data_IF_159193369078
#
_entry.id   IF_159193369078
#
_cell.length_a   1.000
_cell.length_b   1.000
_cell.length_c   1.000
_cell.angle_alpha   90.00
_cell.angle_beta   90.00
_cell.angle_gamma   90.00
#
_symmetry.space_group_name_H-M   'P 1'
#
loop_
_entity.id
_entity.type
_entity.pdbx_description
1 polymer ?
#
# COMPACT_ATOMS: atom_id res chain seq x y z
N UNK A 1 -18.71 7.19 -6.19
CA UNK A 1 -17.13 7.86 -5.98
C UNK A 1 -16.20 7.53 -6.60
N UNK A 2 -15.55 5.78 -6.07
CA UNK A 2 -14.65 5.15 -6.52
C UNK A 2 -14.96 5.17 -8.04
N UNK A 3 -15.55 4.97 -8.85
CA UNK A 3 -15.88 4.71 -10.30
C UNK A 3 -16.23 6.35 -11.19
N UNK A 4 -15.79 7.29 -10.87
CA UNK A 4 -15.54 8.33 -11.49
C UNK A 4 -14.83 8.41 -12.60
N UNK A 5 -15.04 9.04 -13.83
CA UNK A 5 -14.66 9.09 -14.98
C UNK A 5 -12.81 9.83 -14.84
N UNK A 6 -13.07 10.56 -13.47
CA UNK A 6 -11.66 11.65 -13.03
C UNK A 6 -10.94 10.55 -12.55
N UNK A 7 -10.99 9.13 -12.36
CA UNK A 7 -9.86 8.21 -11.97
C UNK A 7 -9.07 7.48 -13.16
N UNK A 8 -9.88 7.60 -14.17
CA UNK A 8 -9.14 6.97 -15.54
C UNK A 8 -8.68 8.02 -16.21
N UNK A 9 -8.82 9.45 -15.80
CA UNK A 9 -7.67 10.11 -16.18
C UNK A 9 -6.62 10.19 -15.23
N UNK A 10 -6.59 10.32 -13.77
CA UNK A 10 -5.40 9.56 -12.99
C UNK A 10 -5.17 8.85 -13.16
N UNK A 11 -5.47 7.75 -13.56
CA UNK A 11 -4.40 6.35 -13.77
C UNK A 11 -4.06 6.49 -15.33
N UNK A 12 -4.18 7.15 -16.44
CA UNK A 12 -3.79 7.46 -17.53
C UNK A 12 -1.92 8.88 -17.35
N UNK A 13 -2.35 9.41 -16.49
CA UNK A 13 -1.42 10.18 -16.42
C UNK A 13 0.40 9.51 -15.82
N UNK A 14 0.02 8.44 -15.23
CA UNK A 14 0.80 7.33 -14.56
C UNK A 14 1.22 5.74 -15.74
N UNK A 15 0.42 5.93 -17.06
CA UNK A 15 0.14 5.19 -17.44
C UNK A 15 -0.17 3.60 -16.67
N UNK A 16 -0.42 3.76 -15.96
CA UNK A 16 -0.64 2.75 -14.46
C UNK A 16 -1.62 1.40 -14.70
N UNK A 17 -1.33 0.03 -14.54
CA UNK A 17 -2.03 -1.18 -14.85
C UNK A 17 -1.81 -2.06 -13.24
N UNK A 18 -2.92 -2.83 -13.35
CA UNK A 18 -3.24 -3.46 -12.36
C UNK A 18 -2.88 -4.86 -12.46
N UNK A 19 -2.40 -6.01 -12.06
CA UNK A 19 -1.82 -7.11 -12.89
C UNK A 19 -2.07 -8.40 -11.27
N UNK A 20 -3.09 -9.67 -11.70
CA UNK A 20 -2.60 -10.65 -10.62
C UNK A 20 -2.14 -11.89 -10.76
N UNK A 21 -1.67 -12.79 -10.36
CA UNK A 21 -1.10 -13.52 -10.62
C UNK A 21 -1.53 -14.74 -10.45
N UNK A 22 -2.65 -15.03 -9.83
CA UNK A 22 -4.32 -16.16 -9.56
C UNK A 22 -5.59 -15.33 -9.10
N UNK A 23 -6.71 -15.91 -9.69
CA UNK A 23 -7.86 -15.36 -9.25
C UNK A 23 -7.78 -15.80 -7.72
N UNK A 24 -8.46 -14.78 -6.73
CA UNK A 24 -8.93 -14.69 -5.48
C UNK A 24 -10.35 -14.88 -5.38
N UNK A 25 -10.27 -16.04 -4.16
CA UNK A 25 -12.11 -16.71 -3.98
C UNK A 25 -12.66 -15.63 -3.48
N UNK A 26 -13.94 -15.33 -3.64
CA UNK A 26 -14.97 -14.22 -3.19
C UNK A 26 -15.54 -14.83 -1.46
N UNK A 27 -15.06 -16.21 -1.69
CA UNK A 27 -15.59 -16.69 -0.10
C UNK A 27 -14.52 -16.63 0.96
N UNK A 28 -13.24 -15.97 0.74
CA UNK A 28 -11.90 -15.90 1.66
C UNK A 28 -12.03 -14.51 2.36
N UNK A 29 -11.52 -13.92 2.86
CA UNK A 29 -10.54 -12.69 3.25
C UNK A 29 -9.41 -12.43 3.13
N UNK A 30 -9.10 -10.97 2.87
CA UNK A 30 -7.75 -10.57 2.52
C UNK A 30 -7.30 -9.62 2.86
N UNK A 31 -6.24 -9.71 3.02
CA UNK A 31 -5.29 -8.44 3.80
C UNK A 31 -4.10 -8.18 2.40
N UNK A 32 -4.17 -7.35 1.29
CA UNK A 32 -3.78 -7.00 0.65
C UNK A 32 -2.13 -6.07 1.25
N UNK A 33 -0.68 -6.62 0.94
CA UNK A 33 -0.02 -5.78 1.30
C UNK A 33 0.84 -4.82 0.71
N UNK A 34 0.67 -3.48 0.34
CA UNK A 34 1.18 -3.19 -0.84
C UNK A 34 2.67 -2.62 -0.64
N UNK A 35 3.22 -2.73 -1.47
CA UNK A 35 4.61 -2.25 -1.66
C UNK A 35 5.45 -1.54 -2.58
N UNK A 36 6.31 -0.84 -2.77
CA UNK A 36 6.89 0.30 -1.89
C UNK A 36 5.43 0.94 -1.44
N UNK A 37 5.61 2.08 -0.69
CA UNK A 37 4.70 2.92 0.11
C UNK A 37 5.49 3.63 -1.27
N UNK A 38 6.19 4.24 -1.68
CA UNK A 38 6.61 5.67 -2.49
C UNK A 38 6.31 6.96 -1.34
N UNK A 39 6.75 7.72 -2.19
CA UNK A 39 6.00 9.17 -0.74
C UNK A 39 5.02 8.97 -0.60
N UNK A 40 3.56 9.08 -1.94
CA UNK A 40 2.39 9.24 -1.38
C UNK A 40 1.37 8.02 -1.76
N UNK A 41 2.41 6.46 -2.42
CA UNK A 41 1.52 5.34 -2.93
C UNK A 41 0.20 5.75 -3.42
N UNK A 42 0.80 6.47 -4.91
CA UNK A 42 -0.46 6.12 -6.18
C UNK A 42 -0.82 5.49 -6.87
N UNK A 43 -0.05 4.37 -6.90
CA UNK A 43 -0.40 3.28 -7.34
C UNK A 43 -1.31 2.33 -6.43
N UNK A 44 -1.10 2.82 -5.21
CA UNK A 44 -1.87 1.88 -3.98
C UNK A 44 -3.55 2.44 -4.27
N UNK A 45 -3.79 4.30 -4.16
CA UNK A 45 -4.95 5.02 -5.05
C UNK A 45 -5.62 4.42 -6.29
N UNK A 46 -4.87 4.26 -6.92
CA UNK A 46 -5.34 3.46 -8.45
C UNK A 46 -5.63 2.75 -8.16
N UNK A 47 -4.95 1.62 -7.64
CA UNK A 47 -5.42 0.46 -7.80
C UNK A 47 -6.66 0.22 -6.70
N UNK A 48 -6.35 0.35 -5.17
CA UNK A 48 -7.23 -0.17 -4.50
C UNK A 48 -8.17 0.99 -3.55
N UNK A 49 -7.99 1.63 -3.95
CA UNK A 49 -8.77 3.32 -3.61
C UNK A 49 -9.94 3.70 -4.88
N UNK A 50 -9.89 3.38 -5.95
CA UNK A 50 -10.56 3.37 -7.08
C UNK A 50 -11.25 2.49 -8.28
N UNK A 51 -12.45 2.38 -9.33
CA UNK A 51 -12.11 1.59 -9.89
C UNK A 51 -11.05 1.74 -11.48
N UNK A 52 -10.42 2.78 -11.26
CA UNK A 52 -9.79 3.19 -12.64
C UNK A 52 -8.50 1.91 -13.15
N UNK A 53 -8.38 1.30 -12.44
CA UNK A 53 -7.67 -0.25 -12.93
C UNK A 53 -8.53 -0.84 -12.93
N UNK A 54 -9.54 -1.07 -12.76
CA UNK A 54 -10.54 -2.52 -13.18
C UNK A 54 -10.84 -2.95 -11.91
N UNK A 55 -10.56 -2.95 -10.79
CA UNK A 55 -10.57 -3.84 -9.28
C UNK A 55 -11.31 -4.49 -9.25
N UNK A 56 -12.22 -4.07 -9.45
CA UNK A 56 -14.08 -5.07 -9.59
C UNK A 56 -13.60 -6.33 -10.37
N UNK A 57 -13.06 -5.91 -11.45
CA UNK A 57 -13.18 -7.23 -12.93
C UNK A 57 -12.68 -8.19 -12.92
N UNK A 58 -11.18 -7.66 -11.87
CA UNK A 58 -9.28 -8.43 -11.70
C UNK A 58 -10.05 -9.30 -10.44
N UNK A 59 -10.69 -8.62 -9.35
CA UNK A 59 -11.33 -9.57 -7.76
C UNK A 59 -12.79 -9.67 -8.16
N UNK A 60 -13.82 -10.19 -8.83
CA UNK A 60 -15.09 -9.98 -8.46
C UNK A 60 -15.69 -10.62 -7.11
N UNK A 61 -16.74 -10.44 -6.77
CA UNK A 61 -17.04 -10.40 -5.56
C UNK A 61 -16.50 -10.31 -4.48
N UNK A 62 -15.00 -9.19 -4.55
CA UNK A 62 -14.13 -9.33 -3.58
C UNK A 62 -14.48 -7.52 -3.43
N UNK A 63 -14.98 -6.48 -1.78
CA UNK A 63 -15.25 -5.76 -1.85
C UNK A 63 -13.75 -4.91 -1.21
N UNK A 64 -12.31 -4.34 -2.09
CA UNK A 64 -11.55 -3.48 -0.67
C UNK A 64 -11.89 -2.70 -0.34
N UNK A 65 -10.98 -1.99 1.04
CA UNK A 65 -10.98 -0.96 1.83
C UNK A 65 -9.62 -0.37 1.50
N UNK A 66 -8.93 0.79 1.04
CA UNK A 66 -7.49 1.09 1.41
C UNK A 66 -7.71 1.47 2.34
N UNK A 67 -6.40 1.65 3.50
CA UNK A 67 -6.40 2.01 4.48
C UNK A 67 -5.22 3.23 4.80
N UNK A 68 -5.53 4.38 5.42
CA UNK A 68 -4.63 5.17 5.69
C UNK A 68 -4.20 5.64 7.45
N UNK A 69 -3.69 6.16 7.94
CA UNK A 69 -3.11 6.98 9.14
C UNK A 69 -4.28 7.39 9.43
N UNK A 70 -4.88 6.66 11.34
CA UNK A 70 -5.99 7.55 11.63
C UNK A 70 -5.97 8.84 11.63
N UNK A 71 -5.23 9.52 11.92
CA UNK A 71 -4.73 11.25 12.04
C UNK A 71 -5.31 11.84 11.09
N UNK A 72 -5.66 10.96 9.53
CA UNK A 72 -6.13 11.76 8.16
C UNK A 72 -7.82 12.07 8.99
N UNK A 73 -8.36 11.42 9.78
CA UNK A 73 -9.45 11.39 10.01
C UNK A 73 -10.29 12.49 11.43
N UNK A 74 -9.04 13.02 11.40
CA UNK A 74 -9.19 14.23 12.78
C UNK A 74 -9.30 15.58 11.43
N UNK A 75 -9.06 15.12 10.67
CA UNK A 75 -9.10 16.57 9.82
C UNK A 75 -10.74 16.62 9.09
N UNK A 76 -11.41 18.09 9.14
CA UNK A 76 -12.78 18.09 8.70
C UNK A 76 -12.26 18.15 7.11
N UNK A 77 -13.77 17.54 6.59
CA UNK A 77 -13.90 17.58 5.40
C UNK A 77 -13.08 16.73 4.51
N UNK A 78 -11.47 16.45 4.53
CA UNK A 78 -10.51 15.32 4.31
C UNK A 78 -11.30 13.68 4.95
N UNK A 79 -11.79 14.09 6.03
CA UNK A 79 -12.47 12.78 6.95
C UNK A 79 -13.79 12.71 6.18
N UNK A 80 -14.34 13.55 5.31
CA UNK A 80 -16.20 13.12 4.87
C UNK A 80 -15.77 12.66 3.38
N UNK A 81 -14.35 13.60 2.70
CA UNK A 81 -13.84 12.70 1.18
C UNK A 81 -13.26 11.34 1.69
N UNK A 82 -12.49 11.15 2.48
CA UNK A 82 -11.76 9.98 2.52
C UNK A 82 -12.83 8.78 3.04
N UNK A 83 -14.01 8.97 3.40
CA UNK A 83 -15.03 7.79 3.69
C UNK A 83 -15.99 8.02 2.59
N UNK A 84 -16.49 8.90 1.86
CA UNK A 84 -17.27 8.80 0.98
C UNK A 84 -16.09 7.86 -0.33
N UNK A 85 -14.71 8.03 -0.53
CA UNK A 85 -13.92 6.94 -1.31
C UNK A 85 -13.65 5.97 -0.77
N UNK A 86 -14.67 5.35 0.58
CA UNK A 86 -14.32 4.17 1.09
C UNK A 86 -13.23 3.83 1.82
N UNK A 87 -12.91 4.83 1.66
CA UNK A 87 -11.07 4.38 2.76
C UNK A 87 -10.82 4.82 4.03
N UNK A 88 -10.39 3.85 4.80
CA UNK A 88 -11.03 3.58 6.53
C UNK A 88 -9.02 4.22 7.30
N UNK A 89 -9.31 3.94 8.38
CA UNK A 89 -8.22 3.69 9.40
C UNK A 89 -7.49 2.60 9.55
N UNK A 90 -6.50 2.88 9.17
CA UNK A 90 -5.30 1.33 9.41
C UNK A 90 -5.13 0.82 11.17
N UNK A 91 -6.13 1.42 11.72
CA UNK A 91 -5.90 0.89 13.38
C UNK A 91 -6.29 -0.54 13.25
N UNK A 92 -6.19 -1.17 13.73
CA UNK A 92 -6.41 -2.90 14.38
C UNK A 92 -8.00 -2.76 14.69
N UNK A 93 -8.67 -2.18 15.19
CA UNK A 93 -10.35 -2.17 15.70
C UNK A 93 -10.55 -1.60 13.93
N UNK A 94 -10.41 -1.20 13.32
CA UNK A 94 -10.86 -0.50 12.00
C UNK A 94 -10.82 -1.86 11.11
N UNK A 95 -9.38 -2.55 11.20
CA UNK A 95 -9.20 -3.59 10.07
C UNK A 95 -9.84 -4.82 10.99
N UNK A 96 -10.03 -4.85 11.84
CA UNK A 96 -11.22 -6.30 12.13
C UNK A 96 -12.63 -5.88 12.19
N UNK A 97 -12.97 -4.64 12.42
CA UNK A 97 -14.67 -4.34 11.86
C UNK A 97 -14.49 -4.80 10.19
N UNK A 98 -13.83 -4.58 9.64
CA UNK A 98 -13.86 -4.54 8.08
C UNK A 98 -14.20 -5.85 7.49
N UNK A 99 -12.90 -6.35 8.18
CA UNK A 99 -12.16 -8.66 7.84
C UNK A 99 -13.77 -9.07 8.85
N UNK A 100 -14.03 -8.65 9.66
CA UNK A 100 -15.53 -9.47 10.24
C UNK A 100 -16.41 -9.32 10.20
N UNK A 101 -17.24 -7.88 9.34
CA UNK A 101 -18.71 -7.95 8.81
C UNK A 101 -19.12 -7.35 7.74
N UNK A 102 -20.21 -8.19 7.20
CA UNK A 102 -20.57 -7.74 5.72
C UNK A 102 -19.90 -8.72 5.24
N UNK A 103 -19.94 -8.50 3.62
CA UNK A 103 -19.29 -9.85 2.84
C UNK A 103 -20.77 -10.55 2.64
N UNK A 104 -20.38 -11.48 1.56
CA UNK A 104 -21.43 -12.27 1.19
C UNK A 104 -22.35 -13.14 2.64
N UNK A 105 -21.10 -13.60 3.29
CA UNK A 105 -21.58 -14.60 4.29
C UNK A 105 -22.02 -13.57 6.03
N UNK A 106 -22.22 -12.40 5.81
CA UNK A 106 -22.32 -11.43 7.01
C UNK A 106 -21.39 -11.26 7.69
N UNK A 107 -20.27 -12.17 7.45
CA UNK A 107 -19.07 -12.52 8.40
C UNK A 107 -17.96 -12.24 8.05
N UNK A 108 -17.87 -11.57 6.90
CA UNK A 108 -16.68 -11.27 6.14
C UNK A 108 -16.22 -11.97 4.61
N UNK A 109 -16.94 -12.55 4.15
CA UNK A 109 -16.49 -13.62 2.83
C UNK A 109 -16.32 -12.69 1.99
N UNK A 110 -15.52 -12.18 1.24
CA UNK A 110 -15.24 -10.95 0.40
C UNK A 110 -14.75 -10.16 0.69
N UNK A 111 -14.26 -9.71 1.93
CA UNK A 111 -13.72 -8.94 2.49
C UNK A 111 -12.47 -8.38 2.20
N UNK A 112 -11.56 -7.62 1.79
CA UNK A 112 -10.82 -7.52 1.92
C UNK A 112 -10.19 -5.77 2.40
N UNK A 113 -8.95 -5.77 2.93
CA UNK A 113 -8.33 -4.43 3.24
C UNK A 113 -7.35 -4.43 2.45
N UNK A 114 -6.48 -3.12 2.01
CA UNK A 114 -5.00 -3.02 1.80
C UNK A 114 -4.12 -2.01 2.72
N UNK A 115 -3.41 -2.75 3.13
CA UNK A 115 -2.50 -1.94 3.70
C UNK A 115 -1.10 -1.87 3.30
N UNK A 116 -0.56 -0.14 3.27
CA UNK A 116 0.91 0.28 2.65
C UNK A 116 1.56 -0.13 4.33
N UNK A 117 2.76 -1.31 3.82
CA UNK A 117 2.99 -2.13 4.58
C UNK A 117 4.16 -1.19 5.20
N UNK A 118 4.98 -0.43 4.68
CA UNK A 118 6.34 -0.02 4.89
C UNK A 118 6.12 1.56 5.33
N UNK A 119 4.52 2.01 5.35
CA UNK A 119 4.18 3.18 5.83
C UNK A 119 5.20 4.63 6.02
N UNK A 120 5.45 5.54 6.66
CA UNK A 120 5.64 6.66 6.62
C UNK A 120 7.62 6.21 7.08
N UNK A 121 8.25 5.61 7.37
CA UNK A 121 9.23 4.97 7.06
C UNK A 121 10.01 4.43 5.96
N UNK A 122 8.89 4.02 5.05
CA UNK A 122 9.80 3.34 3.88
C UNK A 122 9.74 4.53 2.76
N UNK A 123 8.57 5.81 3.33
CA UNK A 123 8.20 7.11 2.13
C UNK A 123 9.49 7.93 2.91
N UNK A 124 10.77 7.63 3.75
CA UNK A 124 11.61 8.47 3.68
C UNK A 124 12.57 8.16 3.53
N UNK A 125 12.83 6.77 2.99
CA UNK A 125 14.07 5.95 2.20
C UNK A 125 13.55 5.90 0.91
N UNK A 126 12.46 6.63 -0.20
CA UNK A 126 12.10 6.59 -1.30
C UNK A 126 13.11 6.98 -2.66
N UNK A 127 13.96 6.61 -3.15
CA UNK A 127 14.94 6.47 -4.12
C UNK A 127 14.57 6.22 -5.66
N UNK A 128 14.57 6.85 -6.61
CA UNK A 128 14.30 6.57 -7.59
C UNK A 128 15.27 5.42 -7.71
N UNK A 129 14.36 4.04 -9.08
CA UNK A 129 15.56 2.70 -9.64
C UNK A 129 16.05 2.22 -8.10
N UNK A 130 15.69 2.14 -7.13
CA UNK A 130 15.83 1.63 -6.52
C UNK A 130 14.04 1.16 -5.22
N UNK A 131 14.28 -0.49 -4.94
CA UNK A 131 13.16 -1.04 -4.06
C UNK A 131 13.58 -1.37 -2.48
N UNK A 132 13.77 -0.49 -1.73
CA UNK A 132 14.21 -0.99 -0.17
C UNK A 132 12.93 -1.22 0.36
N UNK A 133 12.42 -2.21 0.60
CA UNK A 133 11.51 -2.49 1.35
C UNK A 133 11.36 -2.33 3.11
N UNK A 134 10.71 -1.41 3.96
CA UNK A 134 10.65 -1.63 5.74
C UNK A 134 9.87 -3.07 6.05
N UNK A 135 10.57 -3.91 6.18
CA UNK A 135 9.21 -5.07 6.52
C UNK A 135 9.83 -6.00 7.14
N UNK A 136 11.33 -6.12 7.29
CA UNK A 136 11.56 -7.11 8.20
C UNK A 136 11.68 -7.55 9.63
N UNK A 137 10.64 -6.19 10.29
CA UNK A 137 10.14 -5.94 11.56
C UNK A 137 9.11 -6.26 11.68
N UNK A 138 7.75 -5.75 10.62
CA UNK A 138 6.92 -5.27 9.85
C UNK A 138 5.92 -7.15 10.59
N UNK A 139 5.31 -7.31 11.66
CA UNK A 139 4.69 -8.46 11.39
C UNK A 139 3.01 -7.97 12.18
N UNK A 140 2.74 -6.92 12.17
CA UNK A 140 1.47 -6.53 12.60
C UNK A 140 0.77 -7.11 11.98
N UNK A 141 0.84 -6.67 10.35
CA UNK A 141 -0.25 -7.18 9.51
C UNK A 141 -0.46 -8.39 9.96
N UNK A 142 0.36 -9.61 9.97
CA UNK A 142 0.28 -11.01 9.71
C UNK A 142 -0.54 -10.99 11.17
N UNK A 143 -0.04 -10.80 12.53
CA UNK A 143 -0.43 -11.10 14.02
C UNK A 143 -2.48 -10.45 13.71
N UNK A 144 -2.36 -9.65 12.63
CA UNK A 144 -3.76 -9.08 12.41
C UNK A 144 -4.70 -10.54 11.51
N UNK A 145 -3.89 -10.57 10.08
CA UNK A 145 -4.24 -11.97 9.75
C UNK A 145 -4.78 -13.22 10.24
N UNK A 146 -4.03 -13.52 11.07
CA UNK A 146 -4.15 -14.70 12.30
C UNK A 146 -5.36 -14.85 12.72
N UNK A 147 -5.37 -13.40 13.25
CA UNK A 147 -6.80 -13.34 14.44
C UNK A 147 -8.13 -12.84 13.37
N UNK A 148 -7.95 -12.23 12.41
CA UNK A 148 -9.45 -12.47 11.52
C UNK A 148 -9.79 -13.81 10.43
N UNK A 149 -8.29 -14.97 10.23
CA UNK A 149 -8.46 -15.31 9.25
C UNK A 149 -8.35 -15.17 7.98
N UNK A 150 -7.54 -13.71 7.78
CA UNK A 150 -7.80 -13.41 6.10
C UNK A 150 -6.08 -13.41 5.77
N UNK A 151 -6.22 -13.98 4.80
CA UNK A 151 -5.37 -14.67 3.72
C UNK A 151 -4.32 -13.28 3.28
N UNK A 152 -3.08 -13.75 3.55
CA UNK A 152 -2.24 -12.41 3.15
C UNK A 152 -1.88 -12.44 1.39
N UNK A 153 -1.74 -11.22 1.00
CA UNK A 153 -1.87 -11.25 -0.71
C UNK A 153 -0.67 -10.14 -0.72
N UNK A 154 0.53 -10.47 -0.93
CA UNK A 154 1.50 -9.26 -1.40
C UNK A 154 1.48 -9.05 -2.46
N UNK A 155 1.39 -7.35 -2.37
CA UNK A 155 1.37 -6.81 -3.89
C UNK A 155 2.70 -5.63 -3.78
N UNK A 156 3.15 -6.04 -4.94
CA UNK A 156 4.62 -4.84 -5.32
C UNK A 156 3.94 -4.12 -6.76
N UNK A 157 4.81 -2.92 -6.35
CA UNK A 157 4.45 -2.63 -7.35
C UNK A 157 5.75 -1.68 -8.42
N UNK A 158 5.75 -1.37 -9.24
CA UNK A 158 7.02 -1.30 -9.65
C UNK A 158 6.52 0.75 -10.24
N UNK A 159 7.73 1.74 -10.34
CA UNK A 159 7.63 2.58 -10.37
C UNK A 159 7.39 3.66 -9.99
N UNK A 160 6.58 2.92 -8.54
CA UNK A 160 6.50 4.20 -7.57
C UNK A 160 7.13 4.93 -7.15
N UNK A 161 8.37 4.59 -6.54
CA UNK A 161 9.64 5.29 -6.20
C UNK A 161 9.93 6.14 -7.33
N UNK A 162 9.68 5.69 -8.39
CA UNK A 162 10.20 6.66 -9.24
C UNK A 162 9.35 7.92 -9.37
N UNK A 163 8.70 8.49 -9.01
CA UNK A 163 7.25 9.48 -9.09
C UNK A 163 7.93 10.64 -8.59
N UNK A 164 8.43 10.64 -7.99
CA UNK A 164 9.40 12.00 -7.21
C UNK A 164 10.82 11.91 -6.84
N UNK A 165 11.76 13.35 -6.88
CA UNK A 165 12.83 13.10 -6.32
C UNK A 165 13.06 13.35 -5.06
N UNK A 166 13.20 12.31 -3.97
CA UNK A 166 13.47 13.24 -2.52
C UNK A 166 14.76 14.12 -2.25
N UNK A 167 14.58 15.13 -1.98
CA UNK A 167 15.22 16.08 -1.46
C UNK A 167 15.66 15.77 0.00
N UNK A 168 16.85 15.47 0.20
CA UNK A 168 17.72 14.88 1.31
C UNK A 168 17.76 16.36 2.18
N UNK A 169 16.96 16.30 3.06
CA UNK A 169 17.03 17.06 4.42
C UNK A 169 18.16 17.73 5.08
N UNK A 170 18.92 17.38 4.94
CA UNK A 170 20.60 17.90 5.74
C UNK A 170 20.76 19.05 5.04
N UNK A 171 20.26 19.76 3.94
CA UNK A 171 20.48 20.73 2.99
C UNK A 171 19.67 21.86 3.65
N UNK A 172 18.52 21.78 4.55
CA UNK A 172 17.50 23.05 4.94
C UNK A 172 17.48 22.53 5.98
N UNK A 173 17.75 23.58 6.54
CA UNK A 173 17.55 23.74 8.45
C UNK A 173 16.04 24.62 8.51
N UNK A 174 15.00 25.07 7.67
CA UNK A 174 13.79 25.85 7.99
C UNK A 174 13.27 24.79 7.57
N UNK A 175 13.03 23.61 6.54
CA UNK A 175 12.10 22.59 6.23
C UNK A 175 11.84 21.42 7.43
N UNK A 176 13.34 21.30 7.72
CA UNK A 176 13.88 20.19 9.05
C UNK A 176 13.14 20.76 10.25
N UNK A 177 13.04 21.75 10.62
CA UNK A 177 11.65 22.70 11.90
C UNK A 177 10.22 22.55 11.75
N UNK A 178 10.05 22.32 10.14
CA UNK A 178 8.28 22.24 9.64
C UNK A 178 8.14 20.99 9.66
N UNK A 179 9.38 19.99 9.36
CA UNK A 179 8.77 18.80 9.11
C UNK A 179 8.47 17.81 10.60
N UNK A 180 9.13 18.81 11.88
CA UNK A 180 9.54 18.32 12.88
C UNK A 180 8.07 18.84 13.61
N UNK A 181 7.46 20.02 13.31
CA UNK A 181 6.30 20.17 13.77
C UNK A 181 5.28 19.75 13.52
N UNK A 182 5.07 19.14 11.84
CA UNK A 182 4.25 18.01 11.19
C UNK A 182 4.43 16.98 11.83
N UNK A 183 5.48 16.44 12.48
CA UNK A 183 5.64 15.32 13.02
C UNK A 183 5.01 14.67 14.58
N UNK A 184 5.09 16.50 15.68
CA UNK A 184 4.41 16.21 16.59
C UNK A 184 3.02 16.55 16.78
N UNK A 185 2.90 17.32 15.54
CA UNK A 185 1.25 16.99 15.18
C UNK A 185 0.78 15.95 14.69
N UNK A 186 1.07 15.38 13.90
CA UNK A 186 0.60 13.93 13.12
C UNK A 186 0.79 12.82 13.45
N UNK A 187 1.81 13.42 14.32
CA UNK A 187 3.04 11.53 14.20
C UNK A 187 3.19 10.84 13.27
N UNK A 188 4.03 11.67 12.00
CA UNK A 188 4.53 11.01 11.22
C UNK A 188 5.38 12.29 10.39
N UNK A 189 6.16 12.28 9.70
CA UNK A 189 7.16 12.80 8.89
C UNK A 189 6.78 13.46 7.47
N UNK A 190 6.31 14.04 6.84
CA UNK A 190 6.46 14.27 5.15
C UNK A 190 7.77 14.50 4.86
N UNK A 191 7.98 13.25 3.74
CA UNK A 191 9.26 13.63 3.31
C UNK A 191 9.00 14.79 2.41
N UNK A 192 10.52 15.60 2.13
CA UNK A 192 10.38 16.48 1.47
C UNK A 192 10.99 15.69 -0.05
N UNK A 193 10.02 16.07 -1.22
CA UNK A 193 9.99 15.93 -2.00
C UNK A 193 9.81 16.96 -3.35
N UNK A 194 10.82 17.00 -4.70
CA UNK A 194 10.32 17.50 -5.86
C UNK A 194 10.16 16.94 -6.73
N UNK A 195 8.89 17.41 -7.75
CA UNK A 195 8.75 16.48 -9.27
C UNK A 195 8.41 17.68 -10.21
N UNK A 196 7.51 17.73 -10.52
CA UNK A 196 7.46 18.56 -11.92
C UNK A 196 6.60 19.61 -11.45
N UNK A 197 6.59 21.16 -12.34
CA UNK A 197 5.40 21.87 -11.69
C UNK A 197 4.10 21.48 -13.18
N UNK A 198 2.84 22.03 -12.94
CA UNK A 198 1.87 21.99 -13.46
C UNK A 198 2.24 22.43 -15.35
N UNK A 199 3.49 23.67 -15.16
CA UNK A 199 3.40 23.80 -16.46
C UNK A 199 4.96 23.72 -17.00
N UNK A 200 5.48 23.39 -15.93
CA UNK A 200 7.70 23.03 -15.97
C UNK A 200 7.56 21.78 -16.02
N UNK A 201 8.73 21.14 -16.44
CA UNK A 201 9.39 19.99 -15.54
C UNK A 201 9.89 19.53 -14.63
N UNK A 202 10.58 21.22 -14.39
CA UNK A 202 11.82 21.58 -13.47
C UNK A 202 11.65 21.48 -12.03
N UNK A 203 10.73 21.86 -11.44
CA UNK A 203 10.43 22.22 -9.96
C UNK A 203 8.95 22.18 -9.82
N UNK A 204 8.46 20.98 -9.08
CA UNK A 204 6.95 21.45 -7.97
C UNK A 204 6.54 20.16 -7.44
N UNK A 205 5.12 19.98 -7.22
CA UNK A 205 5.15 18.95 -6.50
C UNK A 205 4.00 17.99 -7.00
N UNK A 206 3.89 18.31 -8.36
CA UNK A 206 3.10 17.03 -9.54
C UNK A 206 3.75 15.75 -9.50
N UNK A 207 3.63 14.54 -9.61
CA UNK A 207 4.59 13.65 -9.58
C UNK A 207 5.23 13.68 -11.20
N UNK A 208 6.26 13.04 -11.50
CA UNK A 208 6.43 12.50 -12.60
C UNK A 208 5.61 11.56 -13.50
N UNK A 209 5.70 11.87 -14.78
CA UNK A 209 4.91 10.90 -15.47
C UNK A 209 5.45 9.20 -15.81
N UNK A 210 5.58 8.39 -15.14
CA UNK A 210 6.23 7.36 -15.08
C UNK A 210 5.25 5.91 -15.03
N UNK A 211 5.19 5.53 -15.94
CA UNK A 211 4.40 3.78 -15.21
C UNK A 211 4.49 2.98 -14.02
N UNK A 212 3.23 2.94 -13.88
CA UNK A 212 3.35 2.42 -13.01
C UNK A 212 1.87 0.99 -12.82
N UNK A 213 2.71 0.06 -12.57
CA UNK A 213 2.52 -1.28 -12.74
C UNK A 213 2.50 -2.10 -11.35
N UNK A 214 1.43 -2.52 -11.13
CA UNK A 214 0.76 -3.06 -9.49
C UNK A 214 0.53 -3.99 -9.66
N UNK A 215 1.33 -5.69 -9.42
CA UNK A 215 1.43 -6.88 -9.21
C UNK A 215 0.94 -7.10 -8.07
N UNK A 216 -0.40 -7.88 -8.23
CA UNK A 216 -1.18 -8.68 -6.85
C UNK A 216 0.14 -10.05 -7.33
N UNK A 217 0.33 -10.44 -5.94
CA UNK A 217 0.80 -11.92 -5.64
C UNK A 217 -0.22 -12.79 -5.52
N UNK A 218 0.09 -14.24 -4.78
CA UNK A 218 -0.50 -15.37 -4.50
C UNK A 218 -1.26 -15.38 -3.06
N UNK A 219 -2.09 -15.40 -2.69
CA UNK A 219 -2.50 -15.59 -1.61
C UNK A 219 -2.13 -16.43 -0.83
N UNK A 220 -1.29 -16.13 0.41
CA UNK A 220 -0.75 -16.79 1.78
C UNK A 220 -1.60 -17.78 2.40
N UNK A 221 -2.15 -18.47 2.40
CA UNK A 221 -3.12 -19.08 3.23
C UNK A 221 -2.86 -19.03 5.02
N UNK A 222 -3.81 -18.30 5.63
CA UNK A 222 -4.08 -18.17 7.13
C UNK A 222 -5.04 -18.64 7.67
N UNK A 223 -4.59 -19.50 8.54
CA UNK A 223 -5.29 -20.48 9.75
C UNK A 223 -5.28 -19.47 10.87
N UNK A 224 -7.11 -19.24 11.04
CA UNK A 224 -7.15 -18.42 12.39
C UNK A 224 -7.09 -18.88 13.38
N UNK A 225 -6.45 -18.39 14.33
CA UNK A 225 -6.73 -18.07 15.73
C UNK A 225 -7.12 -16.76 16.80
N UNK A 226 -8.02 -17.50 17.11
CA UNK A 226 -8.66 -16.25 17.96
C UNK A 226 -8.12 -15.87 19.63
N UNK A 227 -7.71 -16.86 19.98
CA UNK A 227 -7.36 -16.59 20.71
C UNK A 227 -5.14 -15.75 20.89
N UNK A 228 -6.01 -14.13 21.38
CA UNK A 228 -4.32 -14.13 20.55
C UNK A 228 -2.98 -13.89 21.97
N UNK A 229 -3.22 -14.52 22.98
CA UNK A 229 -2.21 -15.17 24.00
C UNK A 229 -1.14 -16.46 23.36
N UNK A 230 -2.08 -16.99 22.54
CA UNK A 230 -1.73 -18.54 22.12
C UNK A 230 -0.76 -18.01 20.57
N UNK A 231 -0.99 -17.17 20.17
CA UNK A 231 -0.30 -17.00 19.13
C UNK A 231 0.84 -17.12 18.69
N UNK A 232 1.22 -18.30 18.61
CA UNK A 232 2.93 -18.52 18.34
C UNK A 232 3.93 -17.70 17.46
N UNK A 233 4.76 -17.23 17.76
CA UNK A 233 6.09 -16.67 17.48
C UNK A 233 6.54 -17.27 16.14
N UNK A 234 6.74 -18.61 16.08
CA UNK A 234 7.02 -19.55 15.15
C UNK A 234 5.86 -19.43 13.87
N UNK A 235 4.58 -19.00 14.31
CA UNK A 235 4.04 -19.10 12.57
C UNK A 235 3.48 -17.55 12.24
N UNK A 236 3.99 -16.88 12.97
CA UNK A 236 4.40 -15.58 12.74
C UNK A 236 4.95 -15.73 11.59
N UNK A 237 6.35 -15.79 12.28
CA UNK A 237 7.48 -16.00 11.50
C UNK A 237 7.52 -16.38 10.08
N UNK A 238 7.26 -17.73 10.07
CA UNK A 238 6.63 -18.42 8.86
C UNK A 238 5.76 -18.28 8.16
N UNK A 239 4.36 -17.35 8.42
CA UNK A 239 3.72 -16.47 7.88
C UNK A 239 4.23 -15.47 6.96
N UNK A 240 5.05 -14.84 7.63
CA UNK A 240 6.16 -13.80 7.43
C UNK A 240 7.14 -13.78 6.21
N UNK A 241 8.13 -15.01 6.41
CA UNK A 241 8.84 -15.82 5.21
C UNK A 241 8.28 -16.03 4.13
N UNK A 242 6.88 -16.67 4.15
CA UNK A 242 6.12 -17.03 2.92
C UNK A 242 5.81 -15.66 2.35
N UNK A 243 5.45 -14.59 3.21
CA UNK A 243 4.97 -13.30 2.79
C UNK A 243 5.93 -12.46 1.95
N UNK A 244 7.45 -12.54 2.32
CA UNK A 244 8.80 -12.31 1.59
C UNK A 244 9.16 -13.09 0.41
N UNK A 245 8.72 -14.49 0.48
CA UNK A 245 9.10 -14.72 -0.45
C UNK A 245 8.31 -14.86 -2.05
N UNK A 246 7.27 -14.42 -1.32
CA UNK A 246 6.37 -14.26 -2.75
C UNK A 246 6.63 -12.97 -3.36
N UNK A 247 6.96 -12.10 -2.36
CA UNK A 247 7.35 -10.37 -3.12
C UNK A 247 8.91 -10.78 -3.52
N UNK A 248 9.75 -11.51 -3.26
CA UNK A 248 10.39 -11.76 -3.95
C UNK A 248 10.75 -12.33 -5.22
N UNK A 249 9.23 -12.97 -5.49
CA UNK A 249 9.24 -14.20 -6.50
C UNK A 249 8.78 -13.32 -7.66
N UNK A 250 7.45 -12.15 -7.07
CA UNK A 250 7.00 -11.39 -7.91
C UNK A 250 7.88 -10.69 -8.75
N UNK A 251 8.98 -10.51 -7.80
CA UNK A 251 10.12 -9.31 -8.45
C UNK A 251 11.09 -9.92 -9.57
N UNK A 252 11.77 -11.08 -9.26
CA UNK A 252 12.25 -12.01 -9.97
C UNK A 252 11.51 -12.11 -11.29
N UNK A 253 10.38 -12.25 -11.59
CA UNK A 253 9.87 -12.44 -12.74
C UNK A 253 9.30 -11.08 -13.28
N UNK A 254 9.25 -9.84 -12.97
CA UNK A 254 8.98 -8.89 -13.16
C UNK A 254 9.81 -7.91 -13.41
N UNK A 255 11.02 -8.00 -12.88
CA UNK A 255 11.57 -6.85 -12.45
C UNK A 255 12.47 -6.71 -14.28
N UNK A 256 12.92 -7.72 -14.65
CA UNK A 256 13.47 -7.05 -16.83
C UNK A 256 12.10 -6.48 -17.16
N UNK A 257 11.05 -6.70 -16.94
CA UNK A 257 10.17 -6.40 -17.57
C UNK A 257 9.93 -4.50 -17.00
N UNK A 258 9.86 -4.13 -15.98
CA UNK A 258 9.62 -3.30 -15.47
C UNK A 258 9.88 -2.71 -14.00
N UNK A 259 11.42 -2.85 -14.16
CA UNK A 259 12.49 -2.25 -13.68
C UNK A 259 13.18 -2.65 -14.40
N UNK A 260 13.66 -1.75 -15.50
CA UNK A 260 14.73 -2.12 -16.05
C UNK A 260 16.25 -1.61 -15.85
N UNK A 261 15.57 -0.22 -15.54
CA UNK A 261 16.64 1.06 -15.13
C UNK A 261 16.89 0.66 -13.20
N UNK A 262 16.93 -0.17 -12.97
CA UNK A 262 16.87 -0.43 -11.25
C UNK A 262 18.79 -0.57 -11.15
N UNK A 263 19.01 0.37 -10.19
CA UNK A 263 20.33 -0.05 -9.35
C UNK A 263 20.84 -1.01 -8.56
N UNK A 264 19.58 -1.38 -7.58
CA UNK A 264 19.84 -2.78 -6.74
C UNK A 264 18.58 -3.63 -7.03
N UNK A 265 19.13 -4.67 -6.62
CA UNK A 265 18.07 -5.79 -6.74
C UNK A 265 17.13 -5.03 -5.15
N UNK A 266 15.84 -5.82 -4.98
CA UNK A 266 14.99 -5.69 -4.19
C UNK A 266 15.93 -5.88 -2.40
N UNK A 267 15.57 -4.89 -1.63
CA UNK A 267 16.32 -5.02 -0.48
C UNK A 267 14.99 -4.72 0.78
N UNK A 268 14.98 -5.99 1.74
CA UNK A 268 14.38 -6.25 2.30
C UNK A 268 14.86 -5.73 4.29
N UNK A 269 14.33 -4.17 4.65
CA UNK A 269 15.58 -3.69 5.32
C UNK A 269 14.51 -3.66 7.31
N UNK A 270 14.93 -3.14 7.71
CA UNK A 270 14.43 -2.88 8.94
C UNK A 270 13.60 -1.93 9.81
#
# INVERSE_FOLDING_TARGET
LRSLGVWSIYASYFPARLHRSEPLLPTRKYIFGYHPHGIISHGAFAAFATEALGFAGLFPGITNTLLTLDSNFRIPFYREYALAMGIASVSRESCENLLSKGGIDGEGMGRAVTIVIGGARESLDALPHTLRLVLKRRKGFIKLAIHTGADLVPVLAFGENDLYEQVRSENHPVIHKLQMLVKHTLGFTIPLFHARGVFNYDVGLMPYRRPLNIVVGRPIHVVQQRDREKIDDDYINHLHSLYVQELERIWEEWKDKYARDRTSEIEIVA
#
